data_IF_131585037723
#
_entry.id   IF_131585037723
#
_cell.length_a   1.000
_cell.length_b   1.000
_cell.length_c   1.000
_cell.angle_alpha   90.00
_cell.angle_beta   90.00
_cell.angle_gamma   90.00
#
_symmetry.space_group_name_H-M   'P 1'
#
loop_
_entity.id
_entity.type
_entity.pdbx_description
1 polymer ?
#
# COMPACT_ATOMS: atom_id res chain seq x y z
N UNK A 1 5.47 1.42 -39.65
CA UNK A 1 5.01 0.51 -38.86
C UNK A 1 4.18 0.85 -37.69
N UNK A 2 3.03 0.75 -37.54
CA UNK A 2 2.59 1.60 -36.85
C UNK A 2 2.55 0.56 -35.54
N UNK A 3 2.73 1.16 -34.12
CA UNK A 3 3.06 0.31 -33.08
C UNK A 3 1.90 0.55 -32.25
N UNK A 4 0.88 -0.53 -32.60
CA UNK A 4 -0.40 -0.33 -31.70
C UNK A 4 -0.24 -1.38 -30.35
N UNK A 5 0.16 -0.22 -29.32
CA UNK A 5 0.53 -0.35 -28.23
C UNK A 5 -1.41 -1.01 -27.45
N UNK A 6 -1.95 -1.69 -27.79
CA UNK A 6 -3.49 -2.09 -27.34
C UNK A 6 -3.06 -2.03 -25.80
N UNK A 7 -4.15 -0.39 -25.34
CA UNK A 7 -4.28 -0.57 -23.99
C UNK A 7 -4.37 -2.18 -23.64
N UNK A 8 -3.56 -2.37 -22.66
CA UNK A 8 -4.36 -3.51 -21.74
C UNK A 8 -5.57 -2.88 -20.59
N UNK A 9 -6.11 -3.75 -20.68
CA UNK A 9 -7.32 -3.13 -19.70
C UNK A 9 -7.21 -3.35 -18.66
N UNK A 10 -7.25 -1.55 -18.33
CA UNK A 10 -6.95 -1.00 -16.93
C UNK A 10 -7.16 -2.08 -15.86
N UNK A 11 -6.85 -2.99 -15.35
CA UNK A 11 -6.98 -3.64 -14.24
C UNK A 11 -7.82 -2.88 -12.94
N UNK A 12 -8.81 -3.53 -12.21
CA UNK A 12 -9.70 -2.31 -11.40
C UNK A 12 -8.86 -2.70 -10.35
N UNK A 13 -8.56 -1.74 -9.42
CA UNK A 13 -8.40 -1.80 -8.07
C UNK A 13 -9.40 -2.84 -7.28
N UNK A 14 -8.93 -3.68 -6.67
CA UNK A 14 -9.73 -4.21 -5.51
C UNK A 14 -8.92 -4.95 -4.37
N UNK A 15 -10.26 -4.46 -3.62
CA UNK A 15 -9.93 -4.49 -1.78
C UNK A 15 -10.90 -5.50 -1.54
N UNK A 16 -9.87 -6.41 -0.46
CA UNK A 16 -11.24 -7.25 0.27
C UNK A 16 -10.89 -7.14 1.59
N UNK A 17 -11.56 -7.25 2.09
CA UNK A 17 -11.27 -7.14 4.01
C UNK A 17 -11.18 -8.93 3.83
N UNK A 18 -10.03 -9.43 4.76
CA UNK A 18 -9.60 -10.74 5.25
C UNK A 18 -10.21 -10.82 6.27
N UNK A 19 -9.94 -10.08 7.30
CA UNK A 19 -10.07 -10.22 8.67
C UNK A 19 -10.72 -8.87 9.54
N UNK A 20 -11.94 -8.69 9.65
CA UNK A 20 -12.80 -7.62 10.29
C UNK A 20 -12.17 -7.27 11.40
N UNK A 21 -12.74 -5.76 12.09
CA UNK A 21 -12.51 -5.47 13.67
C UNK A 21 -13.89 -6.29 14.10
N UNK A 22 -15.07 -6.65 13.94
CA UNK A 22 -15.72 -7.81 14.14
C UNK A 22 -15.17 -9.37 14.43
N UNK A 23 -14.66 -9.42 13.33
CA UNK A 23 -13.89 -10.85 13.75
C UNK A 23 -12.57 -11.17 15.12
N UNK A 24 -11.88 -9.88 14.91
CA UNK A 24 -11.15 -9.64 15.97
C UNK A 24 -11.67 -8.92 17.37
N UNK A 25 -12.27 -8.94 17.53
CA UNK A 25 -12.98 -7.76 18.59
C UNK A 25 -12.47 -6.62 19.02
N UNK A 26 -12.04 -5.97 17.50
CA UNK A 26 -11.13 -4.40 17.86
C UNK A 26 -9.86 -4.33 17.33
N UNK A 27 -9.15 -5.90 17.73
CA UNK A 27 -7.71 -5.77 18.06
C UNK A 27 -7.01 -5.32 16.29
N UNK A 28 -7.50 -5.64 15.48
CA UNK A 28 -6.66 -5.36 14.18
C UNK A 28 -7.46 -5.30 12.84
N UNK A 29 -7.41 -5.52 11.83
CA UNK A 29 -8.14 -5.32 10.20
C UNK A 29 -7.55 -5.57 9.09
N UNK A 30 -7.80 -6.94 9.18
CA UNK A 30 -6.95 -7.08 7.59
C UNK A 30 -7.21 -6.94 6.19
N UNK A 31 -6.61 -6.40 5.17
CA UNK A 31 -7.20 -5.80 4.12
C UNK A 31 -6.21 -6.83 3.33
N UNK A 32 -6.62 -7.22 1.87
CA UNK A 32 -6.03 -7.49 0.73
C UNK A 32 -6.35 -6.69 -0.66
N UNK A 33 -5.00 -5.77 -0.95
CA UNK A 33 -5.39 -4.86 -2.05
C UNK A 33 -4.35 -5.82 -3.47
N UNK A 34 -5.42 -5.46 -4.88
CA UNK A 34 -4.57 -5.95 -5.74
C UNK A 34 -4.84 -4.36 -7.13
N UNK A 35 -3.99 -4.15 -7.07
CA UNK A 35 -3.25 -2.84 -7.27
C UNK A 35 -3.14 -2.63 -9.03
N UNK A 36 -3.45 -1.76 -9.86
CA UNK A 36 -3.00 -1.99 -11.47
C UNK A 36 -1.31 -1.36 -10.86
N UNK A 37 -0.11 -1.42 -11.41
CA UNK A 37 1.28 -0.77 -11.82
C UNK A 37 0.92 1.11 -12.35
N UNK A 38 1.73 1.63 -12.06
CA UNK A 38 1.43 2.71 -11.69
C UNK A 38 -0.05 3.74 -11.16
N UNK A 39 -0.57 3.03 -10.14
CA UNK A 39 -1.63 2.97 -9.57
C UNK A 39 -1.18 3.98 -7.93
N UNK A 40 -1.96 5.16 -7.85
CA UNK A 40 -1.68 6.13 -6.95
C UNK A 40 -2.78 4.87 -5.79
N UNK A 41 -2.17 5.18 -4.20
CA UNK A 41 -2.56 4.21 -3.06
C UNK A 41 -3.06 5.49 -2.28
N UNK A 42 -2.99 5.46 -1.01
CA UNK A 42 -3.57 6.27 -0.33
C UNK A 42 -2.98 7.33 -0.29
N UNK A 43 -3.48 8.73 -0.20
CA UNK A 43 -2.81 10.07 0.30
C UNK A 43 -1.53 10.59 0.97
N UNK A 44 -0.93 11.24 1.33
CA UNK A 44 0.01 10.99 2.32
C UNK A 44 -0.70 11.59 3.49
N UNK A 45 -0.34 10.20 4.47
CA UNK A 45 -1.80 10.68 6.04
C UNK A 45 -0.66 9.40 7.40
N UNK A 46 -0.88 10.37 8.35
CA UNK A 46 -0.88 9.72 9.54
C UNK A 46 -2.00 9.16 10.18
N UNK A 47 -1.75 7.88 11.20
CA UNK A 47 -2.71 7.68 12.39
C UNK A 47 -1.71 8.01 13.66
N UNK A 48 -3.14 8.27 14.62
CA UNK A 48 -3.08 9.11 16.11
C UNK A 48 -2.89 7.74 17.05
N UNK A 49 -3.21 6.37 16.62
CA UNK A 49 -3.09 5.21 17.52
C UNK A 49 -3.16 4.02 17.11
N UNK A 50 -2.79 4.06 15.69
CA UNK A 50 -3.02 2.95 14.99
C UNK A 50 -1.54 2.67 14.13
N UNK A 51 -1.01 1.42 14.18
CA UNK A 51 0.30 0.98 13.24
C UNK A 51 -0.53 0.78 12.22
N UNK A 52 0.12 0.97 11.00
CA UNK A 52 -0.12 0.28 9.53
C UNK A 52 1.22 -0.82 9.55
N UNK A 53 0.77 -1.68 8.53
CA UNK A 53 1.94 -3.02 8.31
C UNK A 53 1.16 -3.11 7.09
N UNK A 54 2.39 -3.14 6.04
CA UNK A 54 2.32 -3.62 4.33
C UNK A 54 3.15 -4.52 4.48
N UNK A 55 2.53 -5.52 3.72
CA UNK A 55 3.73 -6.75 2.74
C UNK A 55 3.51 -6.89 1.84
N UNK A 56 3.95 -7.15 0.90
CA UNK A 56 4.30 -6.80 -0.89
C UNK A 56 3.76 -8.85 -0.77
N UNK A 57 2.69 -8.84 -1.28
CA UNK A 57 2.61 -10.54 -1.88
C UNK A 57 3.18 -10.85 -3.61
N UNK A 58 3.25 -9.54 -4.32
CA UNK A 58 3.65 -10.02 -5.43
C UNK A 58 3.61 -8.44 -6.07
N UNK A 59 4.72 -8.37 -7.00
CA UNK A 59 4.95 -7.03 -7.69
C UNK A 59 6.11 -5.86 -6.93
N UNK A 60 5.79 -4.46 -7.11
CA UNK A 60 6.74 -3.91 -5.86
C UNK A 60 5.47 -2.33 -5.66
N UNK A 61 6.32 -2.24 -4.21
CA UNK A 61 5.54 -1.10 -3.33
C UNK A 61 6.44 0.24 -3.20
N UNK A 62 6.13 1.43 -3.74
CA UNK A 62 6.81 2.49 -3.39
C UNK A 62 6.14 3.13 -2.27
N UNK A 63 7.04 3.03 -1.10
CA UNK A 63 6.42 3.79 0.06
C UNK A 63 7.57 4.67 0.42
N UNK A 64 6.43 6.60 0.47
CA UNK A 64 6.72 8.02 0.73
C UNK A 64 6.54 7.89 2.34
N UNK A 65 7.91 7.44 3.29
CA UNK A 65 7.53 7.35 4.44
C UNK A 65 8.52 8.19 5.75
N UNK A 66 7.83 8.93 6.46
CA UNK A 66 8.03 10.09 7.36
C UNK A 66 7.92 11.18 6.65
N UNK A 67 8.40 12.33 7.44
CA UNK A 67 8.50 13.64 7.02
C UNK A 67 9.14 13.92 6.22
N UNK A 68 10.83 13.83 6.29
CA UNK A 68 11.81 13.66 5.19
C UNK A 68 11.31 13.48 3.60
N UNK A 69 10.50 12.30 3.75
CA UNK A 69 9.85 11.74 2.38
C UNK A 69 11.06 10.92 2.16
N UNK A 70 11.16 10.06 2.91
CA UNK A 70 12.03 9.11 2.56
C UNK A 70 11.42 7.71 1.33
N UNK A 71 12.13 7.44 0.11
CA UNK A 71 11.09 6.84 -0.81
C UNK A 71 11.90 5.24 -0.11
N UNK A 72 11.15 4.54 -0.04
CA UNK A 72 11.11 3.38 0.06
C UNK A 72 10.52 2.38 -1.13
N UNK A 73 11.40 1.40 -1.82
CA UNK A 73 10.66 0.28 -2.59
C UNK A 73 10.56 -0.91 -1.76
N UNK A 74 9.38 -1.51 -1.50
CA UNK A 74 9.26 -3.26 -1.46
C UNK A 74 9.34 -3.91 -2.31
N UNK A 75 9.54 -5.17 -1.99
CA UNK A 75 9.30 -6.20 -3.23
C UNK A 75 9.24 -7.53 -2.63
N UNK A 76 8.44 -8.54 -3.55
CA UNK A 76 7.27 -9.48 -2.65
C UNK A 76 8.19 -10.38 -1.59
N UNK A 77 7.34 -10.50 -0.81
CA UNK A 77 7.83 -10.57 0.72
C UNK A 77 8.54 -9.81 1.61
N UNK A 78 8.82 -8.61 1.22
CA UNK A 78 9.20 -7.41 1.98
C UNK A 78 8.17 -7.06 3.03
N UNK A 79 7.83 -6.74 4.13
CA UNK A 79 7.17 -5.96 4.89
C UNK A 79 7.80 -4.68 5.53
N UNK A 80 6.50 -3.54 5.94
CA UNK A 80 6.98 -2.51 6.19
C UNK A 80 6.15 -2.01 6.95
N UNK A 81 6.53 -1.82 8.56
CA UNK A 81 5.44 -1.08 9.52
C UNK A 81 5.90 0.33 9.67
N UNK A 82 4.53 0.97 9.51
CA UNK A 82 4.38 2.45 9.87
C UNK A 82 3.67 2.69 11.01
N UNK A 83 4.55 2.96 12.32
CA UNK A 83 3.99 3.22 14.07
C UNK A 83 3.02 4.23 14.23
N UNK A 84 2.08 4.33 14.64
CA UNK A 84 1.25 5.05 15.55
C UNK A 84 2.02 6.45 15.42
N UNK A 85 1.60 8.13 15.11
CA UNK A 85 2.34 9.23 15.86
C UNK A 85 4.18 9.05 15.62
N UNK A 86 4.52 10.26 14.97
CA UNK A 86 5.80 10.48 15.04
C UNK A 86 6.64 10.77 13.48
N UNK A 87 7.69 10.91 13.19
CA UNK A 87 8.04 11.59 12.42
C UNK A 87 8.17 10.25 11.54
N UNK A 88 8.11 9.35 11.91
CA UNK A 88 8.02 8.21 10.54
C UNK A 88 6.66 7.49 9.99
N UNK A 89 5.36 7.80 11.01
CA UNK A 89 4.30 7.56 10.87
C UNK A 89 3.37 8.42 10.18
N UNK A 90 4.14 9.21 8.82
CA UNK A 90 3.84 9.52 7.66
C UNK A 90 3.49 8.58 6.95
N UNK A 91 2.77 8.48 5.61
CA UNK A 91 2.75 7.11 4.55
C UNK A 91 1.81 7.86 3.22
N UNK A 92 2.36 7.46 2.08
CA UNK A 92 1.92 7.35 0.69
C UNK A 92 2.35 5.89 0.05
N UNK A 93 1.60 5.66 -0.55
CA UNK A 93 2.02 4.19 -1.07
C UNK A 93 1.45 4.58 -2.70
N UNK A 94 2.63 4.02 -3.69
CA UNK A 94 2.31 4.20 -5.18
C UNK A 94 2.99 2.39 -5.70
N UNK A 95 1.84 2.15 -6.12
CA UNK A 95 2.20 0.58 -6.70
C UNK A 95 3.04 0.58 -8.15
N UNK A 96 4.39 -0.28 -8.20
CA UNK A 96 5.36 -0.13 -9.04
C UNK A 96 5.21 -1.52 -9.93
N UNK A 97 5.68 -1.40 -11.33
CA UNK A 97 5.35 -3.33 -11.92
C UNK A 97 6.83 -3.69 -11.35
#
# INVERSE_FOLDING_TARGET
>A
MRLVQKSLAKMPHRMKILCSTDDTNGEYVKFYFELPPGSQGSPLHYHDTKTEIFEVLSGSLEMKVGQKGNIKVLRAGEVLQVPAKGTDSINRDNFNK
#
